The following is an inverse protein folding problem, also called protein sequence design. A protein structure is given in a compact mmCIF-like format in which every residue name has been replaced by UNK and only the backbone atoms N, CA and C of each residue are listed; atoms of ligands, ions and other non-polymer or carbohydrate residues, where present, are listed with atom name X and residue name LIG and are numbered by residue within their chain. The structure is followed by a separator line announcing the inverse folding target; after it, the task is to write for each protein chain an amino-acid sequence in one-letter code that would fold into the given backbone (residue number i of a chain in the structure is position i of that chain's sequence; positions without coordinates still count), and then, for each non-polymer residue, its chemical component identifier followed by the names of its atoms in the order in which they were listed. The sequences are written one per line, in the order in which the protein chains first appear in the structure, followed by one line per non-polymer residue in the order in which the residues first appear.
data_IF_519284726593
#
_entry.id   IF_519284726593
#
_cell.length_a   1.000
_cell.length_b   1.000
_cell.length_c   1.000
_cell.angle_alpha   90.00
_cell.angle_beta   90.00
_cell.angle_gamma   90.00
#
_symmetry.space_group_name_H-M   'P 1'
#
loop_
_entity.id
_entity.type
_entity.pdbx_description
1 polymer ?
#
# COMPACT_ATOMS: atom_id res chain seq x y z
N UNK A 1 0.67 20.82 16.14
CA UNK A 1 1.99 19.80 15.72
C UNK A 1 1.51 18.31 15.24
N UNK A 2 0.84 17.77 15.80
CA UNK A 2 0.02 16.65 15.78
C UNK A 2 -0.63 16.19 14.37
N UNK A 3 -1.54 16.72 13.84
CA UNK A 3 -1.81 16.49 12.47
C UNK A 3 -0.58 16.91 11.45
N UNK A 4 0.37 17.63 11.42
CA UNK A 4 1.38 17.50 11.04
C UNK A 4 2.47 16.63 10.81
N UNK A 5 2.76 15.47 12.05
CA UNK A 5 3.11 14.79 12.04
C UNK A 5 2.91 13.26 11.54
N UNK A 6 1.32 13.60 12.15
CA UNK A 6 0.35 12.66 11.24
C UNK A 6 0.51 12.39 9.33
N UNK A 7 0.33 13.47 9.00
CA UNK A 7 0.68 13.99 7.43
C UNK A 7 2.06 13.06 7.06
N UNK A 8 2.85 13.91 7.79
CA UNK A 8 4.38 13.06 7.19
C UNK A 8 4.62 11.86 7.34
N UNK A 9 4.02 10.85 8.70
CA UNK A 9 3.87 9.65 8.92
C UNK A 9 2.93 8.71 8.06
N UNK A 10 2.66 9.37 7.06
CA UNK A 10 1.35 8.79 6.68
C UNK A 10 1.85 9.14 5.12
N UNK A 11 2.62 9.75 4.75
CA UNK A 11 3.62 9.70 3.37
C UNK A 11 4.90 9.03 3.80
N UNK A 12 5.43 9.32 4.61
CA UNK A 12 6.54 8.18 4.71
C UNK A 12 6.48 6.77 4.66
N UNK A 13 4.90 6.26 5.10
CA UNK A 13 4.90 4.91 4.74
C UNK A 13 4.39 4.73 3.97
N UNK A 14 3.93 5.72 2.69
CA UNK A 14 3.34 5.17 1.69
C UNK A 14 4.68 5.00 0.43
N UNK A 15 5.06 6.16 1.35
CA UNK A 15 6.96 5.96 0.13
C UNK A 15 7.72 4.98 -0.12
N UNK A 16 8.15 4.45 1.58
CA UNK A 16 8.32 3.66 2.27
C UNK A 16 7.75 1.99 0.97
N UNK A 17 6.47 1.63 1.22
CA UNK A 17 6.01 0.90 0.32
C UNK A 17 6.28 0.76 -1.28
N UNK A 18 6.20 1.77 -1.59
CA UNK A 18 6.34 2.16 -3.36
C UNK A 18 7.18 2.09 -3.72
N UNK A 19 8.73 2.97 -2.59
CA UNK A 19 10.20 3.42 -3.49
C UNK A 19 11.01 2.49 -3.26
N UNK A 20 12.06 1.98 -4.42
CA UNK A 20 13.03 1.13 -3.98
C UNK A 20 14.29 1.75 -4.95
N UNK A 21 14.37 3.12 -4.92
CA UNK A 21 15.15 4.08 -5.17
C UNK A 21 15.84 4.36 -3.85
N UNK A 22 15.13 5.22 -3.07
CA UNK A 22 15.79 6.02 -1.65
C UNK A 22 15.69 4.40 -0.60
N UNK A 23 14.80 3.04 -0.77
CA UNK A 23 15.24 2.07 -0.31
C UNK A 23 14.93 1.00 -1.17
N UNK A 24 16.18 0.31 -1.17
CA UNK A 24 17.01 -0.93 -2.47
C UNK A 24 16.38 -1.85 -1.60
N UNK A 25 15.53 -2.54 -2.91
CA UNK A 25 15.19 -3.88 -2.44
C UNK A 25 16.02 -5.06 -1.85
N UNK A 26 17.26 -4.90 -2.24
CA UNK A 26 18.50 -5.47 -1.69
C UNK A 26 18.91 -5.82 -0.26
N UNK A 27 18.01 -4.77 0.79
CA UNK A 27 18.53 -4.30 2.12
C UNK A 27 17.09 -4.32 2.57
N UNK A 28 16.11 -3.93 2.08
CA UNK A 28 14.25 -3.39 2.67
C UNK A 28 13.94 -4.68 1.68
N UNK A 29 14.15 -4.92 1.10
CA UNK A 29 13.13 -6.34 0.78
C UNK A 29 12.37 -5.88 -0.43
N UNK A 30 11.70 -6.46 -1.31
CA UNK A 30 10.53 -6.32 -2.82
C UNK A 30 9.79 -5.32 -2.22
N UNK A 31 9.19 -4.27 -3.11
CA UNK A 31 7.94 -4.34 -3.07
C UNK A 31 6.77 -5.19 -3.83
N UNK A 32 5.22 -4.42 -3.42
CA UNK A 32 4.57 -5.36 -3.90
C UNK A 32 4.85 -5.70 -5.24
N UNK A 33 5.12 -4.58 -6.39
CA UNK A 33 5.10 -4.61 -7.59
C UNK A 33 6.45 -5.38 -7.94
N UNK A 34 7.06 -5.56 -7.40
CA UNK A 34 8.79 -5.96 -7.44
C UNK A 34 8.56 -7.54 -7.52
N UNK A 35 7.93 -7.65 -6.21
CA UNK A 35 7.48 -9.21 -6.12
C UNK A 35 6.55 -10.06 -7.30
N UNK A 36 5.30 -8.87 -7.48
CA UNK A 36 4.81 -9.37 -9.18
C UNK A 36 5.13 -9.86 -10.14
N UNK A 37 6.04 -8.42 -10.48
CA UNK A 37 6.98 -8.74 -11.48
C UNK A 37 7.87 -9.71 -11.98
N UNK A 38 8.82 -9.83 -10.36
CA UNK A 38 9.31 -11.44 -10.19
C UNK A 38 9.16 -12.26 -10.61
N UNK A 39 7.70 -12.31 -9.88
CA UNK A 39 6.96 -14.05 -10.30
C UNK A 39 6.61 -14.31 -11.07
N UNK A 40 6.08 -12.90 -12.64
CA UNK A 40 5.62 -13.32 -14.07
C UNK A 40 7.21 -13.74 -14.50
N UNK A 41 8.19 -12.83 -14.34
CA UNK A 41 9.23 -13.31 -14.96
C UNK A 41 10.07 -14.62 -14.42
N UNK A 42 9.72 -14.83 -13.28
CA UNK A 42 10.58 -16.58 -13.18
C UNK A 42 9.73 -17.49 -13.62
N UNK A 43 8.31 -17.22 -13.75
CA UNK A 43 7.21 -18.69 -14.77
C UNK A 43 7.72 -18.47 -16.16
N UNK A 44 8.08 -16.97 -16.60
CA UNK A 44 8.60 -17.12 -18.01
C UNK A 44 9.87 -17.65 -18.08
N UNK A 45 10.89 -17.53 -17.59
CA UNK A 45 12.07 -18.59 -17.66
C UNK A 45 11.73 -19.85 -17.72
N UNK A 46 11.14 -20.20 -16.47
CA UNK A 46 10.91 -21.64 -16.29
C UNK A 46 10.11 -22.33 -17.34
N UNK A 47 9.56 -21.20 -17.98
CA UNK A 47 8.78 -22.15 -19.21
C UNK A 47 9.16 -22.16 -20.49
N UNK A 48 10.61 -20.83 -20.89
CA UNK A 48 10.79 -20.80 -21.48
C UNK A 48 11.89 -21.85 -22.03
N UNK A 49 12.33 -22.28 -20.63
CA UNK A 49 13.50 -23.30 -20.44
C UNK A 49 13.01 -24.93 -20.53
N UNK A 50 11.54 -24.96 -20.87
CA UNK A 50 10.99 -26.33 -21.20
C UNK A 50 10.64 -26.21 -22.14
N UNK A 51 10.55 -25.09 -23.30
CA UNK A 51 10.34 -24.66 -24.99
C UNK A 51 9.24 -24.20 -25.05
N UNK A 52 8.67 -23.64 -24.05
CA UNK A 52 7.28 -22.38 -24.70
C UNK A 52 7.73 -21.42 -25.25
N UNK A 53 6.77 -20.97 -26.21
CA UNK A 53 7.22 -19.84 -26.84
C UNK A 53 6.68 -18.10 -25.88
N UNK A 54 7.30 -17.90 -25.26
CA UNK A 54 6.62 -16.91 -24.37
C UNK A 54 6.41 -15.56 -25.07
N UNK A 55 7.13 -15.20 -26.56
CA UNK A 55 6.44 -14.13 -27.04
C UNK A 55 5.27 -14.44 -27.64
N UNK A 56 4.48 -15.72 -28.38
CA UNK A 56 3.06 -15.95 -28.74
C UNK A 56 2.29 -16.78 -27.96
N UNK A 57 2.92 -17.32 -26.69
CA UNK A 57 1.34 -17.67 -26.28
C UNK A 57 0.35 -17.13 -25.39
N UNK A 58 -0.74 -17.62 -25.30
CA UNK A 58 -1.76 -16.64 -25.50
C UNK A 58 -2.68 -17.31 -23.49
N UNK A 59 -3.11 -16.50 -23.38
CA UNK A 59 -3.97 -17.10 -21.87
C UNK A 59 -5.13 -17.37 -22.04
N UNK A 60 -5.93 -17.55 -21.19
CA UNK A 60 -7.02 -17.67 -20.94
C UNK A 60 -8.05 -16.26 -21.09
N UNK A 61 -7.64 -15.51 -20.52
CA UNK A 61 -8.35 -14.61 -21.29
C UNK A 61 -8.13 -14.00 -22.42
N UNK A 62 -7.61 -14.20 -23.69
CA UNK A 62 -7.00 -13.87 -25.01
C UNK A 62 -5.87 -12.53 -24.98
N UNK A 63 -5.58 -12.52 -23.62
CA UNK A 63 -4.24 -11.68 -23.92
C UNK A 63 -2.91 -12.68 -23.94
N UNK A 64 -1.72 -12.00 -23.80
CA UNK A 64 -0.72 -12.87 -23.81
C UNK A 64 0.29 -13.18 -22.36
N UNK A 65 0.01 -14.49 -22.42
CA UNK A 65 0.32 -15.47 -21.68
C UNK A 65 1.18 -14.42 -20.44
N UNK A 66 2.86 -14.56 -20.96
CA UNK A 66 3.94 -14.43 -20.48
C UNK A 66 4.58 -12.52 -20.69
N UNK A 67 4.16 -11.76 -22.21
CA UNK A 67 4.30 -10.96 -22.30
C UNK A 67 2.80 -10.04 -23.28
N UNK A 68 2.80 -8.94 -23.13
CA UNK A 68 1.63 -8.57 -23.21
C UNK A 68 2.04 -6.89 -23.78
N UNK A 69 1.14 -6.05 -24.70
CA UNK A 69 1.09 -4.77 -24.52
C UNK A 69 0.98 -3.80 -23.46
N UNK A 70 1.60 -2.51 -22.81
CA UNK A 70 1.03 -1.31 -22.37
C UNK A 70 0.21 -0.85 -22.91
N UNK A 71 -0.92 0.27 -22.08
CA UNK A 71 -1.94 0.83 -22.65
C UNK A 71 -1.24 2.00 -23.75
N UNK A 72 -0.05 2.17 -23.37
CA UNK A 72 1.07 3.28 -24.03
C UNK A 72 2.01 2.44 -25.04
N UNK A 73 1.61 1.14 -25.34
CA UNK A 73 2.47 0.17 -26.91
C UNK A 73 3.78 -0.11 -26.02
N UNK A 74 4.11 -0.32 -24.68
CA UNK A 74 5.33 -1.01 -24.36
C UNK A 74 4.98 -2.15 -24.14
N UNK A 75 6.10 -2.82 -24.63
CA UNK A 75 6.03 -4.39 -23.92
C UNK A 75 6.36 -5.12 -22.64
N UNK A 76 5.11 -5.63 -21.70
CA UNK A 76 5.42 -5.72 -20.25
C UNK A 76 4.91 -7.46 -20.04
N UNK A 77 4.90 -7.56 -18.51
CA UNK A 77 4.75 -8.75 -18.40
C UNK A 77 3.13 -8.73 -18.37
N UNK A 78 3.05 -10.17 -19.28
CA UNK A 78 1.20 -10.77 -18.93
C UNK A 78 0.58 -11.23 -17.67
N UNK A 79 -0.88 -11.21 -17.88
CA UNK A 79 -1.49 -11.77 -16.39
C UNK A 79 -1.62 -10.59 -15.53
N UNK A 80 -1.58 -10.51 -14.31
CA UNK A 80 -2.43 -10.00 -13.21
C UNK A 80 -1.61 -8.49 -12.96
N UNK A 81 0.28 -9.18 -12.86
CA UNK A 81 0.65 -8.03 -12.87
C UNK A 81 1.47 -7.17 -14.04
N UNK A 82 -0.02 -6.88 -14.53
CA UNK A 82 0.35 -5.85 -15.75
C UNK A 82 -0.13 -4.82 -15.31
N UNK A 83 -0.72 -4.80 -14.12
CA UNK A 83 -1.13 -3.44 -13.60
C UNK A 83 0.14 -3.20 -12.57
N UNK A 84 1.04 -3.28 -12.59
CA UNK A 84 2.58 -3.09 -12.33
C UNK A 84 3.43 -2.82 -12.91
N UNK A 85 2.81 -2.44 -14.69
CA UNK A 85 3.88 -2.57 -15.79
C UNK A 85 5.00 -1.63 -15.42
N UNK A 86 4.73 0.08 -14.66
CA UNK A 86 5.45 1.14 -14.56
C UNK A 86 6.55 0.74 -13.83
N UNK A 87 6.65 -1.04 -13.31
CA UNK A 87 8.05 -1.27 -12.74
C UNK A 87 9.34 -1.41 -13.05
N UNK A 88 10.45 -0.22 -12.18
CA UNK A 88 11.49 -0.17 -12.82
C UNK A 88 12.23 -0.63 -11.75
N UNK A 89 13.23 -2.03 -12.18
CA UNK A 89 14.10 -2.75 -10.95
C UNK A 89 15.44 -3.06 -11.93
N UNK A 90 17.01 -3.01 -10.89
CA UNK A 90 17.97 -3.23 -11.52
C UNK A 90 18.22 -4.89 -12.06
N UNK A 91 17.62 -5.47 -11.78
CA UNK A 91 17.31 -7.01 -11.99
C UNK A 91 16.56 -7.13 -13.40
N UNK A 92 15.82 -6.30 -13.67
CA UNK A 92 15.16 -6.63 -15.17
C UNK A 92 15.86 -5.50 -15.96
N UNK A 93 16.17 -4.12 -15.81
CA UNK A 93 16.29 -3.16 -16.68
C UNK A 93 17.30 -3.93 -17.88
N UNK A 94 18.20 -4.85 -17.29
CA UNK A 94 19.15 -5.13 -18.43
C UNK A 94 18.00 -5.67 -19.47
N UNK A 95 17.10 -6.18 -19.39
CA UNK A 95 16.04 -7.23 -20.58
C UNK A 95 15.31 -5.93 -21.52
N UNK A 96 15.22 -4.29 -20.50
CA UNK A 96 14.63 -3.43 -21.41
C UNK A 96 15.20 -3.38 -22.79
N UNK A 97 14.22 -2.80 -23.52
CA UNK A 97 14.92 -2.02 -24.78
C UNK A 97 13.78 -0.74 -25.40
N UNK A 98 13.77 -0.14 -26.33
CA UNK A 98 13.29 1.40 -26.33
C UNK A 98 11.95 0.78 -26.60
N UNK A 99 10.96 0.25 -26.63
CA UNK A 99 9.83 -0.27 -26.96
C UNK A 99 9.22 -0.95 -25.62
N UNK A 100 9.89 -0.88 -24.36
CA UNK A 100 9.26 -2.18 -23.03
C UNK A 100 10.52 -2.92 -23.32
N UNK A 101 9.83 -4.39 -22.70
CA UNK A 101 10.83 -5.22 -22.41
C UNK A 101 11.32 -5.88 -24.19
N UNK A 102 12.34 -6.43 -24.31
CA UNK A 102 13.13 -6.50 -25.50
C UNK A 102 12.80 -8.49 -25.40
N UNK A 103 11.69 -9.04 -26.70
CA UNK A 103 11.94 -10.13 -26.63
C UNK A 103 13.16 -10.96 -26.86
N UNK A 104 14.12 -10.36 -28.01
CA UNK A 104 15.10 -11.24 -28.00
C UNK A 104 16.41 -10.43 -26.76
N UNK A 105 16.21 -9.99 -26.18
CA UNK A 105 16.56 -10.17 -25.01
C UNK A 105 16.47 -11.09 -23.70
N UNK A 106 15.08 -10.81 -23.86
CA UNK A 106 14.33 -12.51 -23.14
C UNK A 106 15.11 -13.77 -23.29
N UNK A 107 15.07 -13.99 -24.43
CA UNK A 107 15.34 -15.21 -25.44
C UNK A 107 17.00 -15.73 -25.06
N UNK A 108 17.62 -14.64 -25.16
CA UNK A 108 19.43 -14.56 -25.65
C UNK A 108 19.94 -14.20 -24.22
N UNK A 109 19.64 -13.38 -23.24
CA UNK A 109 20.11 -12.22 -22.33
C UNK A 109 20.33 -12.69 -20.81
N UNK A 110 19.16 -13.45 -20.49
CA UNK A 110 18.91 -13.79 -19.35
C UNK A 110 20.15 -14.32 -18.66
N UNK A 111 20.40 -13.62 -17.46
CA UNK A 111 21.68 -14.31 -16.66
C UNK A 111 21.30 -14.78 -15.38
N UNK A 112 21.76 -15.60 -15.04
CA UNK A 112 22.01 -16.50 -14.03
C UNK A 112 21.42 -15.74 -12.73
N UNK A 113 22.10 -14.71 -12.44
CA UNK A 113 21.87 -14.04 -10.84
C UNK A 113 20.60 -13.50 -11.43
N UNK A 114 19.96 -12.78 -12.14
CA UNK A 114 18.62 -12.11 -12.23
C UNK A 114 17.59 -13.47 -11.95
N UNK A 115 17.86 -14.25 -12.63
CA UNK A 115 17.20 -15.60 -12.08
C UNK A 115 16.97 -15.87 -10.59
N UNK A 116 17.81 -15.74 -9.93
CA UNK A 116 18.06 -16.15 -8.80
C UNK A 116 17.47 -14.78 -7.61
N UNK A 117 17.66 -13.49 -8.52
CA UNK A 117 17.17 -12.29 -7.63
C UNK A 117 15.50 -12.26 -7.84
N UNK A 118 15.50 -12.75 -9.25
CA UNK A 118 13.60 -12.65 -8.90
C UNK A 118 13.24 -13.76 -8.09
N UNK A 119 13.47 -15.03 -7.97
CA UNK A 119 13.28 -15.76 -7.16
C UNK A 119 13.31 -15.48 -5.96
N UNK A 120 14.35 -14.51 -5.30
CA UNK A 120 14.28 -14.16 -4.04
C UNK A 120 13.02 -13.26 -3.66
N UNK A 121 13.16 -12.71 -4.77
CA UNK A 121 11.73 -11.03 -4.36
C UNK A 121 10.60 -11.98 -4.61
N UNK A 122 10.27 -12.87 -5.36
CA UNK A 122 8.85 -13.97 -5.28
C UNK A 122 8.64 -14.63 -4.17
N UNK A 123 9.71 -14.97 -3.62
CA UNK A 123 9.40 -15.68 -2.50
C UNK A 123 9.67 -15.16 -1.14
N UNK A 124 10.25 -13.91 -1.30
CA UNK A 124 9.88 -13.03 -0.15
C UNK A 124 8.79 -11.78 -0.11
N UNK A 125 7.93 -11.84 -1.24
CA UNK A 125 6.88 -10.83 -1.25
C UNK A 125 6.63 -10.16 -0.05
N UNK A 126 6.17 -8.83 0.05
CA UNK A 126 5.78 -8.06 1.18
C UNK A 126 4.17 -8.39 1.14
N UNK A 127 3.66 -9.47 1.25
CA UNK A 127 2.41 -9.81 1.77
C UNK A 127 1.67 -10.16 2.93
N UNK A 128 2.65 -10.11 3.86
CA UNK A 128 2.31 -10.91 5.45
C UNK A 128 1.57 -9.75 6.06
N UNK A 129 0.52 -10.72 6.89
CA UNK A 129 -0.57 -10.10 7.64
C UNK A 129 0.41 -9.72 8.65
N UNK A 130 -0.60 -9.05 9.54
CA UNK A 130 0.28 -8.89 11.09
C UNK A 130 0.58 -9.83 11.81
N UNK A 131 0.17 -11.06 11.82
CA UNK A 131 0.53 -12.17 12.32
C UNK A 131 1.98 -13.04 11.72
N UNK A 132 2.25 -12.25 10.36
CA UNK A 132 3.86 -12.99 10.06
C UNK A 132 3.28 -13.65 8.97
N UNK A 133 1.44 -14.09 8.68
CA UNK A 133 1.89 -14.97 7.56
C UNK A 133 1.46 -14.60 6.18
N UNK A 134 2.54 -14.71 6.07
CA UNK A 134 3.03 -14.74 3.93
C UNK A 134 2.84 -15.72 2.88
N UNK A 135 3.51 -15.09 2.02
CA UNK A 135 4.35 -16.27 0.95
C UNK A 135 4.09 -15.95 -0.20
N UNK A 136 4.29 -16.21 -1.58
CA UNK A 136 4.30 -15.88 -3.09
C UNK A 136 2.76 -15.08 -2.69
N UNK A 137 2.68 -13.68 -3.91
CA UNK A 137 1.54 -13.26 -4.17
C UNK A 137 -0.14 -14.27 -4.53
N UNK A 138 0.68 -15.11 -5.05
CA UNK A 138 -0.35 -16.38 -5.46
C UNK A 138 -1.06 -17.18 -4.44
N UNK A 139 -0.25 -17.50 -3.47
CA UNK A 139 -0.29 -18.40 -2.46
C UNK A 139 0.14 -17.88 -0.90
N UNK A 140 -0.15 -16.76 -0.41
CA UNK A 140 0.03 -15.51 0.48
C UNK A 140 0.10 -16.48 2.04
N UNK A 141 -0.62 -17.92 2.16
CA UNK A 141 -0.75 -18.58 3.29
C UNK A 141 0.55 -19.84 3.94
N UNK A 142 1.73 -19.09 3.24
CA UNK A 142 2.60 -20.25 3.07
C UNK A 142 3.74 -20.37 4.05
N UNK A 143 4.02 -19.16 4.40
CA UNK A 143 4.92 -18.94 5.36
C UNK A 143 5.36 -17.87 6.70
N UNK A 144 5.98 -17.70 7.06
CA UNK A 144 5.87 -17.22 8.13
C UNK A 144 7.17 -16.07 8.21
N UNK A 145 7.11 -14.81 7.27
CA UNK A 145 7.68 -13.97 7.08
C UNK A 145 7.49 -12.62 6.82
N UNK A 146 8.42 -11.94 7.03
CA UNK A 146 7.92 -10.41 7.30
C UNK A 146 8.83 -9.88 6.84
N UNK A 147 9.06 -8.73 5.67
CA UNK A 147 10.58 -8.47 5.44
C UNK A 147 10.89 -6.45 6.30
N UNK A 148 12.04 -6.35 5.98
CA UNK A 148 11.84 -4.93 6.36
C UNK A 148 11.33 -3.64 6.36
N UNK A 149 10.74 -3.86 4.77
CA UNK A 149 10.08 -2.64 4.33
C UNK A 149 8.44 -2.65 4.75
N UNK A 150 7.87 -3.82 5.21
CA UNK A 150 6.74 -4.14 5.59
C UNK A 150 6.37 -3.88 7.03
N UNK A 151 7.26 -3.87 7.71
CA UNK A 151 8.19 -3.76 9.12
C UNK A 151 7.96 -1.83 9.43
N UNK A 152 8.44 -1.35 8.18
CA UNK A 152 8.86 0.17 8.33
C UNK A 152 7.50 0.75 7.64
N UNK A 153 6.95 0.73 7.19
CA UNK A 153 5.72 1.22 6.54
C UNK A 153 4.59 0.71 7.34
N UNK A 154 4.28 -0.49 8.25
CA UNK A 154 3.73 -0.54 9.08
C UNK A 154 3.60 0.53 10.18
N UNK A 155 5.08 0.95 10.86
CA UNK A 155 5.20 1.51 11.80
C UNK A 155 4.97 3.06 11.44
N UNK A 156 5.30 2.98 10.04
CA UNK A 156 4.46 5.01 9.96
C UNK A 156 3.39 4.75 9.89
N UNK A 157 2.61 3.87 9.01
CA UNK A 157 0.89 4.21 9.33
C UNK A 157 0.46 3.60 10.66
N UNK A 158 1.58 3.39 11.34
CA UNK A 158 0.83 3.16 12.88
C UNK A 158 1.11 4.37 13.72
N UNK A 159 2.15 5.08 13.53
CA UNK A 159 2.40 6.53 14.08
C UNK A 159 1.47 7.62 13.21
N UNK A 160 1.18 7.48 12.31
CA UNK A 160 0.48 8.50 11.39
C UNK A 160 -1.30 8.14 12.19
N UNK A 161 -2.02 6.92 12.51
CA UNK A 161 -2.88 7.36 12.91
C UNK A 161 -3.16 7.41 14.04
N UNK A 162 -2.43 6.76 15.13
CA UNK A 162 -2.37 7.13 16.40
C UNK A 162 -1.88 8.77 16.78
N UNK A 163 -1.23 9.66 15.99
CA UNK A 163 -0.90 11.01 16.03
C UNK A 163 -2.32 11.66 15.23
N UNK A 164 -2.85 11.07 14.41
CA UNK A 164 -4.16 11.56 14.12
C UNK A 164 -5.47 11.68 15.22
N UNK A 165 -5.25 10.22 16.06
CA UNK A 165 -6.64 10.43 16.57
C UNK A 165 -5.99 11.49 18.09
N UNK A 166 -5.04 11.67 18.23
CA UNK A 166 -3.94 12.72 19.38
C UNK A 166 -4.57 13.77 19.08
N UNK A 167 -4.54 14.16 17.77
CA UNK A 167 -4.44 15.28 16.78
C UNK A 167 -6.20 15.73 17.18
N UNK A 168 -7.15 14.57 16.95
CA UNK A 168 -8.87 14.75 17.12
C UNK A 168 -8.89 14.87 19.19
N UNK A 169 -8.23 14.01 19.59
CA UNK A 169 -8.79 14.69 21.14
C UNK A 169 -8.29 16.11 21.67
N UNK A 170 -7.15 16.38 21.24
CA UNK A 170 -6.30 17.50 21.57
C UNK A 170 -7.43 19.04 20.70
N UNK A 171 -7.62 19.00 19.80
CA UNK A 171 -8.43 19.78 18.89
C UNK A 171 -9.97 19.67 19.43
N UNK A 172 -10.30 18.83 19.83
CA UNK A 172 -11.52 18.93 20.29
C UNK A 172 -11.59 19.21 22.00
N UNK A 173 -10.39 18.91 22.95
CA UNK A 173 -10.23 19.32 23.84
C UNK A 173 -10.03 20.89 24.37
N UNK A 174 -9.12 21.19 23.07
CA UNK A 174 -8.84 22.44 23.00
C UNK A 174 -10.44 24.06 22.34
N UNK A 175 -10.87 23.59 21.83
CA UNK A 175 -12.25 23.64 21.57
C UNK A 175 -13.29 23.83 22.85
N UNK A 176 -13.52 22.74 23.43
CA UNK A 176 -14.44 22.24 24.89
C UNK A 176 -13.80 23.18 25.54
N UNK A 177 -12.41 24.17 26.21
CA UNK A 177 -11.53 24.46 27.16
C UNK A 177 -12.22 25.89 26.59
N UNK A 178 -12.15 26.16 25.35
CA UNK A 178 -12.26 27.37 24.82
C UNK A 178 -13.83 28.17 25.26
N UNK A 179 -14.68 26.94 24.82
CA UNK A 179 -15.81 27.09 25.32
C UNK A 179 -16.80 26.88 26.80
N UNK A 180 -15.61 26.30 27.99
CA UNK A 180 -15.78 26.18 29.10
C UNK A 180 -16.66 25.06 29.55
N UNK A 181 -16.46 24.01 28.94
CA UNK A 181 -16.72 22.75 29.32
C UNK A 181 -16.18 21.00 29.02
N UNK A 182 -14.97 21.53 28.76
CA UNK A 182 -13.63 20.57 29.21
C UNK A 182 -14.16 19.69 29.98
N UNK A 183 -14.36 20.09 31.02
CA UNK A 183 -14.68 19.28 32.31
C UNK A 183 -15.98 18.61 32.48
N UNK A 184 -16.77 18.47 31.89
CA UNK A 184 -17.73 18.44 32.01
C UNK A 184 -19.09 19.12 31.79
N UNK A 185 -20.38 19.05 31.57
CA UNK A 185 -21.75 19.55 32.06
C UNK A 185 -21.79 19.97 33.39
N UNK A 186 -22.01 20.65 33.70
CA UNK A 186 -21.75 21.83 35.34
C UNK A 186 -23.43 21.36 35.60
N UNK A 187 -24.39 20.37 36.40
CA UNK A 187 -25.46 20.64 36.99
C UNK A 187 -25.86 21.42 37.28
N UNK A 188 -25.43 22.83 37.88
CA UNK A 188 -25.76 24.36 38.54
C UNK A 188 -26.20 25.06 36.82
N UNK A 189 -25.85 25.11 35.91
CA UNK A 189 -25.61 25.72 34.50
C UNK A 189 -25.97 25.05 33.31
N UNK A 190 -26.89 23.57 33.61
CA UNK A 190 -27.46 22.93 32.37
C UNK A 190 -28.16 23.94 31.35
N UNK A 191 -27.46 24.66 30.33
CA UNK A 191 -28.16 25.57 29.70
C UNK A 191 -29.87 24.98 28.74
N UNK A 192 -29.89 23.39 28.89
CA UNK A 192 -30.99 22.52 28.03
C UNK A 192 -31.92 22.79 28.69
N UNK A 193 -31.56 22.72 30.34
CA UNK A 193 -32.65 22.73 31.58
C UNK A 193 -33.24 23.60 31.96
N UNK A 194 -32.63 25.50 31.75
CA UNK A 194 -32.78 26.94 31.78
C UNK A 194 -33.57 26.99 30.65
N UNK A 195 -33.53 26.56 29.81
CA UNK A 195 -33.84 26.58 28.48
C UNK A 195 -35.70 26.34 28.23
N UNK A 196 -35.50 25.26 28.92
CA UNK A 196 -36.92 24.59 28.96
C UNK A 196 -37.75 24.69 29.60
N UNK A 197 -37.33 25.57 31.23
CA UNK A 197 -37.89 26.27 32.09
C UNK A 197 -38.12 27.52 31.88
N UNK A 198 -37.52 28.47 31.53
CA UNK A 198 -38.37 29.59 30.81
C UNK A 198 -39.37 29.61 29.60
N UNK A 199 -39.24 28.61 29.07
CA UNK A 199 -40.43 27.79 28.04
C UNK A 199 -41.91 27.64 28.96
N UNK A 200 -41.52 26.91 30.12
CA UNK A 200 -42.70 26.14 30.96
C UNK A 200 -43.21 27.13 31.53
N UNK A 201 -42.40 28.17 32.26
CA UNK A 201 -42.94 29.65 33.02
C UNK A 201 -43.65 30.58 32.02
N UNK A 202 -43.48 31.02 31.04
CA UNK A 202 -43.70 31.80 30.31
C UNK A 202 -45.37 32.08 29.88
N UNK A 203 -46.51 30.89 29.73
CA UNK A 203 -47.73 30.40 29.45
C UNK A 203 -48.22 30.44 30.96
N UNK A 204 -47.86 29.89 31.62
CA UNK A 204 -48.29 30.31 33.74
C UNK A 204 -48.31 32.17 33.46
N UNK A 205 -47.46 32.94 33.18
CA UNK A 205 -47.79 33.96 33.42
C UNK A 205 -49.17 34.78 32.67
N UNK A 206 -49.52 34.22 31.63
CA UNK A 206 -50.30 35.00 30.90
C UNK A 206 -51.30 34.30 30.85
N UNK A 207 -51.51 33.61 31.85
CA UNK A 207 -52.92 32.81 32.25
C UNK A 207 -53.92 33.25 33.94
N UNK A 208 -52.89 34.27 34.74
CA UNK A 208 -52.68 34.97 35.12
C UNK A 208 -53.64 36.47 35.06
N UNK A 209 -53.69 37.07 34.19
CA UNK A 209 -54.14 38.01 34.06
C UNK A 209 -55.54 38.08 33.36
#
# INVERSE_FOLDING_TARGET
ALGGICVASFIASTFIWFNNTAYPSEFYGPTNAEASQAQSFTFLVRDQRIGANVGSTMGPTGLGKYLMRSPTGEIIFGGETMRFWDFRGPWLEPLRGPNGLSLEKIQNDIQPWQVRRAAEYMTHAPNASINSVGGIITEPNAVNFVNLRQWLAAAQFFLGWFTFIGHLWHAGRARAAAAGFEKGIDRKSEPALELSLIHISEPTRRSMI
#
